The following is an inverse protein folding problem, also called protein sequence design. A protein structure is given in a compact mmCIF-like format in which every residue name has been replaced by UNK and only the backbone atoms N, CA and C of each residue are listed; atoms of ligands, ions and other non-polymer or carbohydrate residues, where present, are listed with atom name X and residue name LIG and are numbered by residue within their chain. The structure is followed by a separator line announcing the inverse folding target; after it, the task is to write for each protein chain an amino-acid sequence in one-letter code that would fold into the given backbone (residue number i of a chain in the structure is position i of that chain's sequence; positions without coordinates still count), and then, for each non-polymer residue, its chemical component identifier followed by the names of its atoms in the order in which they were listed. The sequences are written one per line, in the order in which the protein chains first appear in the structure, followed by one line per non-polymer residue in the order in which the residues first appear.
data_IF_632271662168
#
_entry.id   IF_632271662168
#
_cell.length_a   1.000
_cell.length_b   1.000
_cell.length_c   1.000
_cell.angle_alpha   90.00
_cell.angle_beta   90.00
_cell.angle_gamma   90.00
#
_symmetry.space_group_name_H-M   'P 1'
#
loop_
_entity.id
_entity.type
_entity.pdbx_description
1 polymer ?
#
# COMPACT_ATOMS: atom_id res chain seq x y z
N UNK A 1 8.94 -3.41 -23.48
CA UNK A 1 8.68 -3.59 -22.49
C UNK A 1 7.69 -2.33 -21.30
N UNK A 2 6.57 -2.40 -21.16
CA UNK A 2 6.36 -1.31 -20.49
C UNK A 2 5.72 -1.31 -18.89
N UNK A 3 5.27 -0.10 -18.26
CA UNK A 3 5.14 -0.75 -17.02
C UNK A 3 3.68 -1.00 -17.02
N UNK A 4 3.15 -2.42 -16.35
CA UNK A 4 1.80 -2.88 -15.80
C UNK A 4 1.70 -2.74 -14.46
N UNK A 5 0.18 -2.21 -13.60
CA UNK A 5 -0.44 -2.73 -12.80
C UNK A 5 -0.40 -4.53 -12.45
N UNK A 6 0.56 -4.44 -11.40
CA UNK A 6 0.39 -6.06 -10.98
C UNK A 6 0.05 -6.48 -9.88
N UNK A 7 -0.56 -5.43 -8.95
CA UNK A 7 -1.30 -5.50 -7.83
C UNK A 7 -1.40 -3.98 -7.19
N UNK A 8 -2.91 -4.51 -6.11
CA UNK A 8 -2.90 -3.30 -5.49
C UNK A 8 -3.96 -3.01 -4.43
N UNK A 9 -3.80 -2.93 -3.42
CA UNK A 9 -4.99 -2.86 -1.97
C UNK A 9 -5.54 -1.61 -2.21
N UNK A 10 -7.01 -2.18 -2.51
CA UNK A 10 -7.70 -0.92 -2.85
C UNK A 10 -8.79 -0.54 -1.44
N UNK A 11 -8.71 0.85 -1.41
CA UNK A 11 -9.34 1.32 -0.44
C UNK A 11 -9.08 1.00 1.22
N UNK A 12 -7.43 0.59 1.31
CA UNK A 12 -7.67 0.40 2.72
C UNK A 12 -7.27 1.67 3.53
N UNK A 13 -7.19 1.81 5.20
CA UNK A 13 -7.20 2.93 5.74
C UNK A 13 -5.87 3.22 6.27
N UNK A 14 -4.85 4.51 6.41
CA UNK A 14 -3.89 4.94 7.46
C UNK A 14 -4.39 4.63 8.64
N UNK A 15 -3.71 3.45 9.34
CA UNK A 15 -3.67 3.65 10.69
C UNK A 15 -2.96 4.24 11.45
N UNK A 16 -1.71 4.90 11.28
CA UNK A 16 -1.32 5.84 11.88
C UNK A 16 0.15 7.15 10.91
N UNK A 17 0.64 8.04 11.40
CA UNK A 17 1.51 8.78 10.10
C UNK A 17 2.70 9.13 11.05
N UNK A 18 3.45 8.93 11.18
CA UNK A 18 5.12 8.79 12.12
C UNK A 18 5.79 10.12 11.65
N UNK A 19 5.66 10.92 11.53
CA UNK A 19 7.22 11.37 10.68
C UNK A 19 8.49 11.76 10.92
N UNK A 20 8.64 10.95 12.43
CA UNK A 20 9.86 10.96 13.36
C UNK A 20 10.34 9.80 12.45
N UNK A 21 9.77 8.70 11.91
CA UNK A 21 10.67 7.59 11.91
C UNK A 21 11.04 7.68 10.22
N UNK A 22 12.06 6.38 9.88
CA UNK A 22 12.33 6.31 8.26
C UNK A 22 11.53 6.42 7.52
N UNK A 23 11.43 6.93 6.50
CA UNK A 23 10.46 7.06 4.90
C UNK A 23 10.26 5.77 5.10
N UNK A 24 8.88 5.41 4.61
CA UNK A 24 8.44 4.19 3.73
C UNK A 24 6.85 3.94 3.90
N UNK A 25 6.32 2.76 3.49
CA UNK A 25 5.04 2.65 4.55
C UNK A 25 4.77 1.50 4.78
N UNK A 26 4.59 1.10 6.39
CA UNK A 26 4.62 -0.14 7.06
C UNK A 26 3.29 -0.73 6.51
N UNK A 27 3.71 -1.99 6.18
CA UNK A 27 1.90 -2.55 5.54
C UNK A 27 1.20 -4.27 6.77
N UNK A 28 0.91 -4.47 6.84
CA UNK A 28 0.25 -5.53 7.00
C UNK A 28 1.60 -6.68 6.76
N UNK A 29 1.87 -7.80 7.04
CA UNK A 29 2.59 -8.84 6.62
C UNK A 29 1.25 -9.50 5.49
N UNK A 30 0.11 -10.29 6.22
CA UNK A 30 -0.39 -10.69 5.53
C UNK A 30 -0.78 -10.24 4.19
N UNK A 31 -1.44 -8.42 4.35
CA UNK A 31 -1.36 -7.52 2.85
C UNK A 31 -0.25 -7.52 2.10
N UNK A 32 1.20 -8.00 2.52
CA UNK A 32 1.98 -7.71 1.96
C UNK A 32 1.72 -9.01 1.04
N UNK A 33 1.70 -10.02 1.58
CA UNK A 33 2.03 -11.38 0.97
C UNK A 33 0.59 -11.83 -0.18
N UNK A 34 -0.43 -10.89 0.00
CA UNK A 34 -1.45 -11.26 -0.23
C UNK A 34 -1.87 -10.54 -1.77
N UNK A 35 -0.45 -9.17 -1.91
CA UNK A 35 -0.29 -8.32 -3.33
C UNK A 35 0.59 -9.03 -3.61
N UNK A 36 1.42 -9.83 -3.13
CA UNK A 36 2.57 -9.82 -3.93
C UNK A 36 3.73 -9.01 -3.62
N UNK A 37 3.61 -8.25 -2.43
CA UNK A 37 4.84 -6.90 -2.64
C UNK A 37 6.36 -7.55 -2.00
N UNK A 38 7.51 -7.36 -2.19
CA UNK A 38 8.38 -7.52 -1.45
C UNK A 38 8.45 -6.27 -0.47
N UNK A 39 9.31 -6.52 0.54
CA UNK A 39 10.03 -5.65 1.31
C UNK A 39 10.51 -4.78 0.74
N UNK A 40 10.87 -3.84 0.68
CA UNK A 40 11.71 -2.63 0.31
C UNK A 40 11.05 -2.08 -1.44
N UNK A 41 9.93 -3.25 -1.68
CA UNK A 41 9.69 -2.91 -3.06
C UNK A 41 9.09 -1.41 -3.08
N UNK A 42 9.18 -1.03 -4.39
CA UNK A 42 8.98 0.54 -4.40
C UNK A 42 7.49 0.46 -4.93
N UNK A 43 6.22 1.63 -4.35
CA UNK A 43 5.21 1.75 -4.31
C UNK A 43 4.35 2.86 -4.84
N UNK A 44 3.55 2.87 -5.43
CA UNK A 44 2.47 4.31 -5.68
C UNK A 44 1.58 4.25 -4.19
N UNK A 45 1.19 5.23 -3.52
CA UNK A 45 0.22 5.36 -2.66
C UNK A 45 -0.39 6.82 -2.99
N UNK A 46 -1.90 6.13 -3.57
CA UNK A 46 -2.81 7.23 -3.45
C UNK A 46 -3.69 7.35 -2.62
N UNK A 47 -4.31 9.10 -2.19
CA UNK A 47 -5.45 8.98 -1.55
C UNK A 47 -6.50 9.09 -2.16
N UNK A 48 -7.33 8.55 -1.58
CA UNK A 48 -8.90 8.90 -2.18
C UNK A 48 -9.45 9.68 -1.20
N UNK A 49 -8.93 9.99 -0.13
CA UNK A 49 -9.67 11.40 0.94
C UNK A 49 -9.06 12.84 -0.14
N UNK A 50 -8.13 12.67 -0.13
CA UNK A 50 -7.44 14.37 -0.85
C UNK A 50 -6.86 14.09 -2.09
N UNK A 51 -6.63 13.20 -2.49
CA UNK A 51 -6.19 13.44 -4.04
C UNK A 51 -4.56 13.08 -3.81
N UNK A 52 -4.03 13.09 -2.96
CA UNK A 52 -2.67 13.17 -2.77
C UNK A 52 -2.05 11.78 -3.68
N UNK A 53 -0.60 12.02 -3.83
CA UNK A 53 0.09 11.04 -4.60
C UNK A 53 1.34 10.78 -3.99
N UNK A 54 2.32 9.63 -3.63
CA UNK A 54 3.36 9.54 -3.73
C UNK A 54 3.92 8.57 -3.99
N UNK A 55 4.98 8.45 -3.88
CA UNK A 55 6.07 6.86 -3.83
C UNK A 55 7.05 6.85 -2.53
N UNK A 56 7.28 5.55 -2.61
CA UNK A 56 7.49 5.44 -1.09
C UNK A 56 8.17 4.06 -1.54
N UNK A 57 8.45 3.01 -0.33
CA UNK A 57 8.88 2.00 -0.44
C UNK A 57 8.09 0.96 1.01
N UNK A 58 7.53 -0.73 0.45
CA UNK A 58 7.32 -0.99 1.99
C UNK A 58 8.30 -1.68 3.03
N UNK A 59 7.45 -1.67 3.70
CA UNK A 59 8.23 -2.62 5.00
C UNK A 59 7.49 -3.18 5.66
N UNK A 60 7.83 -4.11 6.83
CA UNK A 60 6.98 -5.31 7.11
C UNK A 60 6.39 -4.69 8.34
N UNK A 61 5.05 -5.14 8.55
CA UNK A 61 3.88 -4.32 9.68
C UNK A 61 3.37 -5.97 10.11
N UNK A 62 3.30 -6.00 11.72
CA UNK A 62 2.58 -7.01 12.22
C UNK A 62 1.69 -7.95 11.51
N UNK A 63 1.84 -9.23 11.62
CA UNK A 63 0.75 -10.19 10.54
C UNK A 63 -0.32 -10.02 11.71
N UNK A 64 -1.70 -9.67 10.69
CA UNK A 64 -2.92 -9.41 10.95
C UNK A 64 -3.19 -8.49 12.21
N UNK A 65 -2.33 -7.41 11.84
CA UNK A 65 -2.79 -6.53 12.93
C UNK A 65 -3.43 -5.11 12.03
N UNK A 66 -3.73 -5.40 10.88
CA UNK A 66 -4.04 -4.09 10.38
C UNK A 66 -3.61 -2.56 9.51
N UNK A 67 -2.05 -2.84 10.47
CA UNK A 67 -1.00 -1.71 10.49
C UNK A 67 -0.93 -1.18 8.95
N UNK A 68 -1.48 -0.01 8.75
CA UNK A 68 -0.71 0.35 7.35
C UNK A 68 -0.64 2.29 7.98
N UNK A 69 1.09 2.10 8.25
CA UNK A 69 1.89 3.23 8.48
C UNK A 69 2.56 4.21 7.60
N UNK A 70 2.23 5.64 7.66
CA UNK A 70 3.01 6.36 6.89
C UNK A 70 4.20 6.65 7.54
N UNK A 71 5.20 6.39 7.05
CA UNK A 71 6.53 6.96 7.89
C UNK A 71 7.02 8.47 7.32
N UNK A 72 7.66 9.00 8.14
CA UNK A 72 8.59 10.10 7.47
C UNK A 72 8.03 11.13 6.93
N UNK A 73 8.55 11.23 5.40
CA UNK A 73 8.13 12.32 4.72
C UNK A 73 6.49 12.54 4.43
N UNK A 74 6.46 10.87 4.05
CA UNK A 74 4.75 10.73 3.53
C UNK A 74 3.71 11.05 4.74
N UNK A 75 4.35 11.04 6.33
CA UNK A 75 3.24 10.92 7.13
C UNK A 75 2.66 13.01 6.92
N UNK A 76 3.58 13.75 6.39
CA UNK A 76 3.16 14.56 6.11
C UNK A 76 2.19 15.07 4.77
N UNK A 77 2.24 13.81 4.11
CA UNK A 77 1.09 14.32 2.81
C UNK A 77 -0.13 13.25 3.16
N UNK A 78 0.00 12.36 3.67
CA UNK A 78 -0.72 11.18 3.82
C UNK A 78 -0.97 11.36 5.11
N UNK A 79 -2.05 11.09 6.24
CA UNK A 79 -2.84 11.24 7.11
C UNK A 79 -3.51 10.22 7.95
N UNK A 80 -3.41 10.43 8.89
CA UNK A 80 -4.10 8.60 9.76
C UNK A 80 -5.90 9.25 9.45
N UNK A 81 -6.16 8.01 8.98
CA UNK A 81 -7.69 7.90 8.81
C UNK A 81 -8.13 7.81 7.18
N UNK A 82 -7.18 8.68 6.59
CA UNK A 82 -7.30 8.65 5.05
C UNK A 82 -7.67 7.28 4.23
N UNK A 83 -8.38 7.27 3.40
CA UNK A 83 -8.71 6.16 2.86
C UNK A 83 -7.55 5.92 1.46
N UNK A 84 -6.87 4.94 1.49
CA UNK A 84 -5.49 4.52 0.28
C UNK A 84 -5.71 3.25 -0.52
N UNK A 85 -5.21 3.58 -1.71
CA UNK A 85 -4.44 2.63 -2.57
C UNK A 85 -3.15 2.53 -2.48
N UNK A 86 -2.75 1.40 -2.23
CA UNK A 86 -1.48 1.13 -2.80
C UNK A 86 -0.97 0.70 -3.79
N UNK A 87 -0.46 0.54 -4.98
CA UNK A 87 -0.02 -0.19 -6.52
C UNK A 87 1.22 -0.29 -6.58
N UNK A 88 1.48 -1.72 -6.88
CA UNK A 88 2.67 -2.35 -7.44
C UNK A 88 2.88 -2.81 -8.79
N UNK A 89 4.23 -2.37 -9.85
CA UNK A 89 3.85 -2.38 -10.94
C UNK A 89 5.32 -3.43 -11.00
N UNK A 90 4.89 -3.90 -12.56
CA UNK A 90 6.11 -4.23 -13.12
C UNK A 90 6.18 -4.33 -14.77
N UNK A 91 7.21 -4.20 -14.94
CA UNK A 91 7.97 -4.11 -16.16
C UNK A 91 7.44 -5.44 -17.13
N UNK A 92 6.80 -5.76 -18.43
CA UNK A 92 6.32 -6.28 -18.93
C UNK A 92 6.03 -6.47 -20.31
N UNK A 93 6.05 -7.04 -21.19
CA UNK A 93 5.80 -6.93 -22.92
C UNK A 93 4.38 -7.74 -23.24
N UNK A 94 3.45 -8.07 -22.49
CA UNK A 94 2.61 -8.54 -22.63
C UNK A 94 1.49 -8.34 -21.30
N UNK A 95 0.30 -8.18 -21.64
CA UNK A 95 -0.55 -8.00 -20.12
C UNK A 95 -0.70 -9.26 -18.94
N UNK A 96 -0.92 -8.42 -17.93
CA UNK A 96 -0.78 -9.66 -16.95
C UNK A 96 -2.22 -8.69 -16.05
N UNK A 97 -2.19 -9.92 -15.51
CA UNK A 97 -3.72 -9.87 -14.86
C UNK A 97 -3.34 -9.47 -13.41
N UNK A 98 -3.92 -8.02 -12.94
CA UNK A 98 -3.52 -7.35 -11.65
C UNK A 98 -4.35 -7.95 -10.32
N UNK A 99 -3.51 -8.79 -9.39
CA UNK A 99 -4.09 -8.48 -8.21
C UNK A 99 -5.00 -7.14 -8.06
N UNK A 100 -6.16 -7.55 -7.53
CA UNK A 100 -6.46 -6.24 -6.65
C UNK A 100 -7.12 -6.60 -5.51
N UNK A 101 -6.72 -6.43 -4.35
CA UNK A 101 -7.35 -6.75 -2.35
C UNK A 101 -8.07 -5.60 -2.11
N UNK A 102 -9.03 -6.85 -1.57
CA UNK A 102 -10.04 -5.82 -0.91
C UNK A 102 -10.16 -6.15 0.41
N UNK A 103 -10.30 -5.31 1.20
CA UNK A 103 -9.81 -4.92 2.52
C UNK A 103 -10.74 -4.77 3.16
N UNK A 104 -11.45 -4.87 4.68
CA UNK A 104 -12.55 -4.37 5.24
C UNK A 104 -12.15 -3.27 6.31
N UNK A 105 -13.09 -2.41 7.39
CA UNK A 105 -12.37 -1.22 7.72
C UNK A 105 -11.83 -1.63 8.68
N UNK A 106 -10.84 -2.60 9.01
CA UNK A 106 -9.41 -3.26 9.90
C UNK A 106 -8.85 -3.55 9.17
N UNK A 107 -8.71 -3.09 7.78
CA UNK A 107 -7.61 -4.05 6.88
C UNK A 107 -7.69 -4.99 6.94
N UNK A 108 -8.38 -5.52 7.06
CA UNK A 108 -8.29 -7.25 6.56
C UNK A 108 -8.51 -7.42 5.45
N UNK A 109 -8.33 -8.69 4.91
CA UNK A 109 -8.15 -8.95 3.93
C UNK A 109 -9.50 -10.02 3.51
N UNK A 110 -10.34 -9.90 2.52
CA UNK A 110 -11.67 -10.24 2.29
C UNK A 110 -11.79 -10.75 0.79
N UNK A 111 -10.76 -10.57 0.36
CA UNK A 111 -11.21 -11.70 -0.92
C UNK A 111 -9.95 -10.79 -2.02
N UNK A 112 -9.96 -11.12 -3.08
CA UNK A 112 -9.27 -10.17 -4.49
C UNK A 112 -10.69 -10.01 -5.02
N UNK A 113 -10.41 -8.94 -6.13
CA UNK A 113 -11.77 -8.21 -7.25
C UNK A 113 -11.32 -8.90 -8.41
#
# INVERSE_FOLDING_TARGET
MRWLLRSKIFKALVTEADVNYKGSITIDDELIDKAGFLVGEKVLVVSNTTGARLETYVISGKRHSGTICMNGAAAHVIKKGEEIIVMGFELADTSIEPKILLVDKQNRFTGYL
#
